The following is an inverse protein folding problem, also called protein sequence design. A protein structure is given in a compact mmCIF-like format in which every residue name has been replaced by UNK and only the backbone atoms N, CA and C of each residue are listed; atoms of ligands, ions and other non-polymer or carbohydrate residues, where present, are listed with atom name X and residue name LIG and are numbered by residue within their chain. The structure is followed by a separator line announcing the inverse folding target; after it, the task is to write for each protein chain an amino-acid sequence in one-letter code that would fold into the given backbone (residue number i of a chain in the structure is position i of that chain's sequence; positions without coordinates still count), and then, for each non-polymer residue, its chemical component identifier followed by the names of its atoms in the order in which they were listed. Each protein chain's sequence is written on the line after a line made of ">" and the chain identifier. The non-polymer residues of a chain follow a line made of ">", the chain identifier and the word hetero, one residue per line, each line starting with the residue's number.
data_IF_809224321750
#
_entry.id   IF_809224321750
#
_cell.length_a   1.000
_cell.length_b   1.000
_cell.length_c   1.000
_cell.angle_alpha   90.00
_cell.angle_beta   90.00
_cell.angle_gamma   90.00
#
_symmetry.space_group_name_H-M   'P 1'
#
loop_
_entity.id
_entity.type
_entity.pdbx_description
1 polymer ?
#
# COMPACT_ATOMS: atom_id res chain seq x y z
N UNK A 1 -25.34 8.21 31.34
CA UNK A 1 -24.89 8.23 29.71
C UNK A 1 -26.39 7.21 29.00
N UNK A 2 -26.70 8.38 27.96
CA UNK A 2 -28.11 7.33 27.23
C UNK A 2 -27.20 6.23 27.13
N UNK A 3 -28.33 5.12 27.09
CA UNK A 3 -27.82 3.94 26.27
C UNK A 3 -27.61 3.96 24.62
N UNK A 4 -26.45 3.69 23.94
CA UNK A 4 -26.85 3.66 22.61
C UNK A 4 -27.02 2.13 22.29
N UNK A 5 -27.97 1.47 21.18
CA UNK A 5 -28.50 0.63 20.65
C UNK A 5 -27.18 -0.17 19.93
N UNK A 6 -26.45 0.63 19.15
CA UNK A 6 -24.77 0.41 18.65
C UNK A 6 -23.53 0.98 18.85
N UNK A 7 -22.96 0.35 19.12
CA UNK A 7 -21.09 1.07 19.06
C UNK A 7 -20.15 0.49 18.12
N UNK A 8 -19.33 1.12 17.40
CA UNK A 8 -18.92 1.10 16.22
C UNK A 8 -17.44 1.40 17.30
N UNK A 9 -16.22 0.46 17.13
CA UNK A 9 -15.32 -0.01 17.61
C UNK A 9 -14.31 0.70 16.73
N UNK A 10 -13.45 2.26 16.50
CA UNK A 10 -12.54 2.50 15.48
C UNK A 10 -13.22 3.40 14.42
N UNK A 11 -12.91 4.34 14.22
CA UNK A 11 -13.26 5.35 13.61
C UNK A 11 -12.27 5.53 12.14
N UNK A 12 -11.64 4.38 11.94
CA UNK A 12 -10.94 4.00 10.66
C UNK A 12 -11.77 3.82 9.41
N UNK A 13 -11.20 3.97 8.08
CA UNK A 13 -12.15 3.88 7.00
C UNK A 13 -13.31 2.48 7.04
N UNK A 14 -13.15 1.57 8.16
CA UNK A 14 -13.81 0.46 8.08
C UNK A 14 -15.12 1.01 8.56
N UNK A 15 -14.74 1.70 10.00
CA UNK A 15 -15.83 1.91 10.79
C UNK A 15 -16.75 3.83 10.52
N UNK A 16 -16.16 4.10 9.90
CA UNK A 16 -16.28 5.66 9.11
C UNK A 16 -17.77 4.66 7.82
N UNK A 17 -17.33 4.11 7.00
CA UNK A 17 -17.69 3.54 5.91
C UNK A 17 -18.99 2.48 6.58
N UNK A 18 -18.75 2.09 7.44
CA UNK A 18 -20.09 1.31 8.54
C UNK A 18 -21.49 2.53 8.81
N UNK A 19 -20.56 3.72 10.04
CA UNK A 19 -21.58 4.33 10.27
C UNK A 19 -22.14 5.09 9.29
N UNK A 20 -21.56 6.02 7.47
CA UNK A 20 -22.06 6.12 6.63
C UNK A 20 -23.08 5.44 6.31
N UNK A 21 -22.82 4.35 6.23
CA UNK A 21 -23.82 3.14 5.54
C UNK A 21 -25.27 2.84 6.66
N UNK A 22 -25.09 2.93 7.77
CA UNK A 22 -25.99 2.83 9.24
C UNK A 22 -27.16 4.07 8.79
N UNK A 23 -26.60 5.33 8.79
CA UNK A 23 -27.30 7.07 8.43
C UNK A 23 -27.53 6.86 7.11
N UNK A 24 -26.96 6.73 6.14
CA UNK A 24 -28.04 6.84 5.16
C UNK A 24 -28.97 5.61 4.82
N UNK A 25 -29.43 4.58 6.11
CA UNK A 25 -30.50 3.67 6.25
C UNK A 25 -31.27 4.37 6.99
N UNK A 26 -30.81 5.39 7.74
CA UNK A 26 -31.84 5.82 9.20
C UNK A 26 -31.55 5.15 10.50
N UNK A 27 -30.62 5.08 10.75
CA UNK A 27 -29.94 4.39 11.97
C UNK A 27 -28.92 5.26 12.65
N UNK A 28 -29.62 6.12 13.27
CA UNK A 28 -28.46 7.00 14.09
C UNK A 28 -28.38 6.69 15.82
N UNK A 29 -28.88 6.07 16.21
CA UNK A 29 -28.71 5.64 17.63
C UNK A 29 -27.54 4.61 17.86
N UNK A 30 -26.34 5.21 17.53
CA UNK A 30 -25.06 4.68 17.71
C UNK A 30 -23.78 5.41 17.89
N UNK A 31 -22.98 5.20 18.51
CA UNK A 31 -21.31 5.65 19.07
C UNK A 31 -20.17 4.87 17.98
N UNK A 32 -19.77 5.86 17.95
CA UNK A 32 -18.19 4.99 17.15
C UNK A 32 -17.22 6.00 18.70
N UNK A 33 -16.28 4.69 18.56
CA UNK A 33 -15.13 4.88 19.87
C UNK A 33 -14.22 4.87 19.07
N UNK A 34 -13.27 5.96 19.40
CA UNK A 34 -11.72 5.59 18.72
C UNK A 34 -10.66 6.04 19.79
N UNK A 35 -9.64 5.34 19.61
CA UNK A 35 -8.86 5.26 20.35
C UNK A 35 -7.67 6.86 20.08
N UNK A 36 -7.31 6.97 19.10
CA UNK A 36 -6.48 8.08 18.97
C UNK A 36 -7.71 9.71 18.95
N UNK A 37 -6.71 10.85 18.69
CA UNK A 37 -7.59 12.19 19.10
C UNK A 37 -7.72 12.64 17.27
N UNK A 38 -7.91 11.43 16.83
CA UNK A 38 -8.35 11.62 14.90
C UNK A 38 -8.57 10.50 14.31
N UNK A 39 -9.78 10.99 13.49
CA UNK A 39 -10.40 9.61 12.68
C UNK A 39 -9.09 9.12 11.72
N UNK A 40 -10.13 7.96 10.67
CA UNK A 40 -8.94 7.49 9.82
C UNK A 40 -7.98 6.24 10.07
N UNK A 41 -7.96 6.10 11.31
CA UNK A 41 -6.88 5.17 11.97
C UNK A 41 -5.33 5.30 10.71
N UNK A 42 -5.39 4.24 9.38
CA UNK A 42 -4.31 4.19 9.08
C UNK A 42 -4.52 4.60 8.11
N UNK A 43 -5.54 5.76 7.86
CA UNK A 43 -5.32 6.88 6.89
C UNK A 43 -4.87 8.31 7.46
N UNK A 44 -3.98 8.80 7.32
CA UNK A 44 -3.07 9.63 8.16
C UNK A 44 -2.56 10.49 6.67
N UNK A 45 -2.98 11.64 6.52
CA UNK A 45 -2.56 12.73 5.95
C UNK A 45 -2.39 14.06 6.87
N UNK A 46 -1.26 14.51 6.50
CA UNK A 46 -0.51 15.72 7.32
C UNK A 46 -0.19 16.88 6.65
N UNK A 47 -0.49 18.49 6.67
CA UNK A 47 -0.27 19.46 6.01
C UNK A 47 1.52 18.96 6.09
N UNK A 48 2.18 20.09 5.19
CA UNK A 48 3.47 20.21 4.94
C UNK A 48 3.40 22.12 4.56
N UNK A 49 4.83 22.12 3.98
CA UNK A 49 4.56 23.68 3.20
C UNK A 49 3.96 23.81 2.37
N UNK A 50 2.76 25.52 2.69
CA UNK A 50 1.99 26.10 1.27
C UNK A 50 0.96 24.93 1.71
N UNK A 51 0.80 24.71 0.09
CA UNK A 51 -0.59 23.91 -0.24
C UNK A 51 -0.53 22.23 -0.13
N UNK A 52 0.56 22.02 0.12
CA UNK A 52 1.10 20.79 -0.09
C UNK A 52 1.13 20.15 1.49
N UNK A 53 0.43 18.33 1.19
CA UNK A 53 0.12 17.29 1.85
C UNK A 53 1.34 16.21 2.07
N UNK A 54 1.27 15.21 2.99
CA UNK A 54 2.07 14.16 3.21
C UNK A 54 1.59 13.08 3.89
N UNK A 55 1.08 11.85 3.36
CA UNK A 55 0.26 10.65 3.58
C UNK A 55 1.52 10.32 4.15
N UNK A 56 0.92 10.01 5.75
CA UNK A 56 2.02 9.09 6.83
C UNK A 56 1.61 7.67 6.99
N UNK A 57 0.23 7.60 6.17
CA UNK A 57 -0.33 6.07 5.97
C UNK A 57 -0.44 5.49 4.67
N UNK A 58 -2.04 5.41 4.46
CA UNK A 58 -2.58 4.90 3.20
C UNK A 58 -1.53 6.34 2.16
N UNK A 59 -1.59 6.12 1.04
CA UNK A 59 -0.87 7.01 0.05
C UNK A 59 -1.43 6.59 -1.69
N UNK A 60 -1.25 5.46 -1.33
CA UNK A 60 -1.68 5.36 -3.21
C UNK A 60 -3.53 4.65 -3.61
N UNK A 61 -4.32 4.54 -4.63
CA UNK A 61 -4.88 4.30 -4.84
C UNK A 61 -4.49 3.34 -6.02
N UNK A 62 -5.09 1.87 -5.42
CA UNK A 62 -4.43 0.83 -6.51
C UNK A 62 -5.49 0.53 -7.59
N UNK A 63 -5.33 0.85 -8.64
CA UNK A 63 -5.83 0.74 -10.01
C UNK A 63 -7.12 1.29 -9.86
N UNK A 64 -7.51 1.16 -11.05
CA UNK A 64 -8.64 2.32 -12.40
C UNK A 64 -10.14 1.54 -11.52
N UNK A 65 -10.19 0.26 -12.42
CA UNK A 65 -11.05 -0.20 -12.60
C UNK A 65 -11.86 -1.29 -11.26
N UNK A 66 -13.29 -0.98 -10.84
CA UNK A 66 -13.94 -1.54 -9.53
C UNK A 66 -12.71 -1.59 -7.92
N UNK A 67 -12.31 -0.13 -8.37
CA UNK A 67 -11.69 0.21 -6.92
C UNK A 67 -12.35 1.55 -6.51
N UNK A 68 -12.93 1.15 -5.90
CA UNK A 68 -14.47 2.04 -5.15
C UNK A 68 -13.54 3.73 -4.81
N UNK A 69 -12.72 3.53 -4.63
CA UNK A 69 -11.85 4.89 -3.72
C UNK A 69 -11.11 5.84 -5.13
N UNK A 70 -11.11 5.09 -6.08
CA UNK A 70 -10.76 5.45 -7.46
C UNK A 70 -12.17 6.30 -8.01
N UNK A 71 -13.28 5.81 -7.70
CA UNK A 71 -14.37 5.92 -8.58
C UNK A 71 -14.64 7.01 -8.17
N UNK A 72 -15.15 7.00 -6.97
CA UNK A 72 -15.05 8.29 -6.05
C UNK A 72 -14.71 9.53 -6.60
N UNK A 73 -13.34 9.34 -6.43
CA UNK A 73 -12.29 10.48 -6.44
C UNK A 73 -11.74 10.75 -7.67
N UNK A 74 -12.56 10.27 -8.67
CA UNK A 74 -12.22 11.07 -10.47
C UNK A 74 -13.23 11.94 -10.41
N UNK A 75 -14.37 11.47 -10.20
CA UNK A 75 -15.54 12.27 -10.24
C UNK A 75 -15.34 13.74 -10.11
N UNK A 76 -14.62 14.22 -9.02
CA UNK A 76 -13.98 15.52 -8.34
C UNK A 76 -12.91 15.86 -9.01
N UNK A 77 -12.17 15.37 -9.82
CA UNK A 77 -10.73 15.15 -10.52
C UNK A 77 -9.39 15.35 -9.41
N UNK A 78 -9.59 14.56 -8.32
CA UNK A 78 -9.08 14.75 -7.28
C UNK A 78 -7.54 13.65 -7.20
N UNK A 79 -7.43 12.67 -8.75
CA UNK A 79 -6.39 11.45 -8.84
C UNK A 79 -5.64 11.67 -9.85
N UNK A 80 -4.47 11.58 -10.10
CA UNK A 80 -3.97 11.24 -11.43
C UNK A 80 -2.83 10.05 -11.34
N UNK A 81 -3.02 9.19 -12.46
CA UNK A 81 -1.74 8.19 -12.39
C UNK A 81 -0.33 8.46 -12.22
N UNK A 82 -0.06 8.05 -11.55
CA UNK A 82 1.78 8.32 -11.55
C UNK A 82 2.42 6.68 -11.94
N UNK A 83 3.52 7.06 -12.90
CA UNK A 83 4.48 5.78 -12.96
C UNK A 83 5.93 5.91 -12.86
N UNK A 84 6.26 5.70 -11.73
CA UNK A 84 7.61 5.97 -11.28
C UNK A 84 8.23 4.94 -11.60
N UNK A 85 8.99 5.48 -12.15
CA UNK A 85 10.11 4.53 -12.87
C UNK A 85 11.50 4.49 -11.01
N UNK A 86 10.90 3.65 -9.79
CA UNK A 86 11.94 3.36 -9.02
C UNK A 86 13.29 2.76 -9.07
N UNK A 87 13.30 1.94 -10.50
CA UNK A 87 14.43 1.28 -10.65
C UNK A 87 15.70 1.95 -11.41
N UNK A 88 15.03 2.99 -12.17
CA UNK A 88 16.04 3.90 -12.16
C UNK A 88 16.99 5.13 -11.86
N UNK A 89 16.30 5.53 -10.27
CA UNK A 89 16.90 6.08 -9.74
C UNK A 89 18.23 6.05 -9.14
N UNK A 90 19.03 6.95 -8.35
CA UNK A 90 20.27 6.61 -8.39
C UNK A 90 20.26 6.12 -6.77
N UNK A 91 20.84 4.58 -6.76
CA UNK A 91 20.98 4.25 -5.50
C UNK A 91 22.09 4.26 -4.79
N UNK A 92 21.63 4.95 -3.34
CA UNK A 92 23.02 4.72 -2.69
C UNK A 92 22.93 4.25 -1.12
N UNK A 93 24.19 3.70 -0.80
CA UNK A 93 24.18 2.84 0.94
C UNK A 93 23.56 3.82 1.67
N UNK A 94 23.84 3.26 2.86
CA UNK A 94 23.71 4.15 4.06
C UNK A 94 24.93 5.52 4.69
N UNK A 95 25.63 5.15 3.85
CA UNK A 95 27.01 6.35 4.10
C UNK A 95 26.81 7.39 2.88
N UNK A 96 26.01 6.85 2.21
CA UNK A 96 25.44 8.52 0.92
C UNK A 96 26.43 7.34 -0.28
N UNK A 97 27.08 6.80 -0.13
CA UNK A 97 27.85 6.37 -1.10
C UNK A 97 27.08 5.46 -2.91
N UNK A 98 27.58 5.55 -3.74
CA UNK A 98 26.54 5.00 -4.77
C UNK A 98 26.99 3.78 -4.72
N UNK A 99 26.03 3.13 -5.32
CA UNK A 99 25.99 1.49 -5.07
C UNK A 99 26.18 1.33 -7.16
N UNK A 100 26.76 0.52 -7.41
CA UNK A 100 26.99 0.05 -8.41
C UNK A 100 25.67 -0.48 -9.18
N UNK A 101 24.94 0.89 -10.17
CA UNK A 101 24.00 0.39 -10.50
C UNK A 101 23.91 -1.04 -11.78
N UNK A 102 24.47 -1.55 -12.26
CA UNK A 102 24.28 -2.78 -13.32
C UNK A 102 24.10 -3.73 -12.20
N UNK A 103 24.70 -4.03 -11.14
CA UNK A 103 24.88 -5.13 -10.51
C UNK A 103 23.50 -4.50 -9.33
N UNK A 104 22.79 -3.71 -9.09
CA UNK A 104 21.51 -3.42 -8.51
C UNK A 104 20.44 -3.68 -9.28
N UNK A 105 20.61 -3.65 -10.34
CA UNK A 105 19.47 -3.36 -11.47
C UNK A 105 19.19 -5.14 -11.45
N UNK A 106 20.61 -5.43 -12.17
CA UNK A 106 20.35 -7.24 -11.98
C UNK A 106 19.88 -7.86 -11.08
N UNK A 107 19.97 -7.34 -9.66
CA UNK A 107 19.73 -8.39 -8.18
C UNK A 107 18.04 -7.66 -8.16
N UNK A 108 17.23 -6.57 -8.33
CA UNK A 108 16.45 -5.82 -8.61
C UNK A 108 15.54 -6.84 -9.82
N UNK A 109 16.18 -6.96 -10.80
CA UNK A 109 16.05 -8.02 -12.00
C UNK A 109 15.29 -9.49 -11.59
N UNK A 110 16.12 -9.78 -10.61
CA UNK A 110 15.68 -11.25 -10.68
C UNK A 110 15.33 -11.57 -9.48
N UNK A 111 14.84 -10.48 -8.31
CA UNK A 111 14.07 -10.58 -7.18
C UNK A 111 12.55 -10.31 -7.74
N UNK A 112 12.71 -9.37 -8.62
CA UNK A 112 11.12 -9.31 -9.45
C UNK A 112 10.71 -10.69 -10.51
N UNK A 113 11.73 -11.01 -11.14
CA UNK A 113 11.56 -12.46 -12.11
C UNK A 113 11.06 -13.42 -10.94
N UNK A 114 11.74 -13.36 -9.45
CA UNK A 114 11.31 -14.79 -8.66
C UNK A 114 9.65 -14.34 -7.98
N UNK A 115 9.19 -13.11 -8.27
CA UNK A 115 8.14 -12.75 -7.60
C UNK A 115 6.86 -12.70 -8.41
N UNK A 116 7.14 -12.97 -9.97
CA UNK A 116 6.52 -12.84 -10.79
C UNK A 116 5.01 -13.85 -10.64
N UNK A 117 3.87 -13.41 -11.25
CA UNK A 117 2.56 -14.32 -10.87
C UNK A 117 2.82 -15.41 -12.22
N UNK A 118 3.87 -15.90 -13.32
CA UNK A 118 4.09 -16.91 -13.94
C UNK A 118 5.11 -17.98 -12.92
N UNK A 119 5.31 -17.62 -11.71
CA UNK A 119 6.23 -18.73 -11.08
C UNK A 119 5.61 -19.29 -10.36
N UNK A 120 4.53 -20.63 -10.70
CA UNK A 120 3.81 -21.41 -9.38
C UNK A 120 4.05 -21.78 -8.24
N UNK A 121 5.91 -21.96 -8.77
CA UNK A 121 6.92 -22.54 -7.46
C UNK A 121 6.25 -21.93 -6.65
N UNK A 122 5.97 -20.71 -6.02
CA UNK A 122 5.50 -20.34 -4.82
C UNK A 122 4.45 -20.20 -3.80
N UNK A 123 3.38 -20.84 -4.63
CA UNK A 123 2.00 -21.39 -4.08
C UNK A 123 2.22 -22.94 -3.37
N UNK A 124 3.68 -23.53 -3.90
CA UNK A 124 3.88 -24.40 -3.52
C UNK A 124 4.81 -24.57 -2.11
N UNK A 125 5.70 -23.46 -1.97
CA UNK A 125 6.34 -22.90 -0.79
C UNK A 125 5.65 -23.02 0.45
N UNK A 126 6.24 -23.35 1.38
CA UNK A 126 5.85 -24.01 3.00
C UNK A 126 6.92 -23.12 3.63
N UNK A 127 6.43 -21.41 4.05
CA UNK A 127 7.69 -20.49 4.71
C UNK A 127 7.35 -19.18 3.93
N UNK A 128 7.75 -18.09 4.84
CA UNK A 128 7.99 -17.00 4.70
C UNK A 128 8.36 -17.04 3.38
N UNK A 129 7.77 -15.44 2.73
CA UNK A 129 7.97 -14.82 1.48
C UNK A 129 9.43 -14.55 1.69
N UNK A 130 9.78 -13.99 2.46
CA UNK A 130 11.49 -13.30 2.58
C UNK A 130 12.25 -14.88 2.13
N UNK A 131 12.25 -15.74 2.97
CA UNK A 131 12.44 -17.02 3.14
C UNK A 131 12.47 -17.59 1.74
N UNK A 132 11.36 -17.94 0.91
CA UNK A 132 11.39 -17.48 -0.23
C UNK A 132 12.04 -17.66 -1.21
N UNK A 133 12.41 -15.61 -1.20
CA UNK A 133 12.95 -15.33 -2.32
C UNK A 133 14.53 -15.20 -1.62
N UNK A 134 15.22 -15.64 -0.65
CA UNK A 134 16.66 -15.49 -0.07
C UNK A 134 16.87 -16.05 -0.73
N UNK A 135 16.01 -17.82 -0.60
CA UNK A 135 16.31 -19.27 -1.00
C UNK A 135 16.93 -19.62 -2.57
N UNK A 136 15.98 -18.88 -3.24
CA UNK A 136 15.62 -18.79 -4.82
C UNK A 136 16.84 -17.53 -5.39
N UNK A 137 16.89 -16.50 -4.73
CA UNK A 137 18.04 -15.47 -5.36
C UNK A 137 19.26 -16.20 -4.75
N UNK A 138 19.33 -16.77 -3.79
CA UNK A 138 20.66 -17.50 -3.40
C UNK A 138 21.48 -17.97 -4.73
N UNK A 139 19.89 -19.21 -4.53
CA UNK A 139 20.46 -20.52 -5.85
C UNK A 139 20.76 -19.88 -7.17
N UNK A 140 19.70 -18.69 -8.01
CA UNK A 140 19.99 -18.20 -8.96
C UNK A 140 21.52 -17.73 -8.82
N UNK A 141 21.77 -16.71 -8.22
CA UNK A 141 22.89 -16.27 -8.47
C UNK A 141 24.35 -17.35 -8.34
N UNK A 142 24.56 -17.96 -7.26
CA UNK A 142 25.33 -19.31 -6.99
C UNK A 142 25.50 -19.61 -8.28
N UNK A 143 24.19 -20.25 -9.30
CA UNK A 143 24.81 -20.74 -10.68
C UNK A 143 25.12 -19.94 -11.48
N UNK A 144 25.11 -18.56 -11.52
CA UNK A 144 25.08 -17.44 -12.21
C UNK A 144 26.69 -17.71 -12.64
N UNK A 145 27.03 -17.07 -14.36
CA UNK A 145 28.13 -17.17 -14.89
C UNK A 145 29.18 -16.26 -14.73
N UNK A 146 28.42 -15.08 -14.64
CA UNK A 146 28.90 -13.57 -14.03
C UNK A 146 28.52 -12.78 -12.48
N UNK A 147 27.58 -13.16 -12.02
CA UNK A 147 27.02 -12.94 -10.80
C UNK A 147 27.18 -13.76 -9.49
N UNK A 148 27.93 -14.23 -9.77
CA UNK A 148 27.93 -15.56 -8.37
C UNK A 148 28.86 -14.86 -7.68
N UNK A 149 29.90 -13.90 -7.50
CA UNK A 149 30.48 -13.23 -6.87
C UNK A 149 29.62 -12.17 -5.97
N UNK A 150 28.45 -12.05 -6.57
CA UNK A 150 27.53 -11.21 -5.55
C UNK A 150 27.47 -11.39 -4.27
N UNK A 151 26.74 -12.89 -4.12
CA UNK A 151 26.29 -13.60 -3.51
C UNK A 151 27.04 -13.29 -1.78
N UNK A 152 28.56 -13.24 -1.73
CA UNK A 152 29.36 -12.85 -0.84
C UNK A 152 29.12 -11.49 -0.77
N UNK A 153 29.21 -10.38 -1.36
CA UNK A 153 29.22 -9.26 -1.54
C UNK A 153 28.01 -8.41 -0.17
N UNK A 154 28.53 -7.11 0.30
CA UNK A 154 27.61 -6.28 0.97
C UNK A 154 26.30 -6.12 0.29
N UNK A 155 26.68 -6.13 -1.24
CA UNK A 155 25.62 -5.24 -2.18
C UNK A 155 24.53 -6.53 -1.94
N UNK A 156 24.67 -7.79 -1.96
CA UNK A 156 23.59 -8.17 -1.57
C UNK A 156 22.74 -8.43 -0.85
N UNK A 157 23.17 -8.46 0.51
CA UNK A 157 22.40 -7.65 2.09
C UNK A 157 21.54 -6.82 1.91
N UNK A 158 22.36 -5.47 1.37
CA UNK A 158 21.46 -4.33 1.10
C UNK A 158 20.44 -4.81 -0.04
N UNK A 159 20.99 -5.37 -1.06
CA UNK A 159 18.84 -5.07 -2.03
C UNK A 159 18.03 -6.09 -1.10
N UNK A 160 18.47 -7.12 -0.43
CA UNK A 160 17.76 -8.28 -0.01
C UNK A 160 16.88 -7.18 1.07
N UNK A 161 17.25 -6.38 1.96
CA UNK A 161 17.01 -5.58 3.27
C UNK A 161 16.30 -4.52 2.57
N UNK A 162 16.39 -3.84 1.56
CA UNK A 162 15.89 -3.05 0.84
C UNK A 162 14.51 -3.40 0.88
N UNK A 163 14.58 -4.66 -0.36
CA UNK A 163 13.71 -5.46 -1.20
C UNK A 163 12.41 -5.68 -0.17
N UNK A 164 12.90 -6.17 1.51
CA UNK A 164 12.01 -6.67 1.94
C UNK A 164 10.99 -5.87 2.80
N UNK A 165 12.28 -4.21 3.03
CA UNK A 165 11.48 -3.08 3.61
C UNK A 165 10.21 -2.52 2.12
N UNK A 166 10.74 -2.63 1.12
CA UNK A 166 9.72 -2.28 0.39
C UNK A 166 8.58 -3.32 0.23
N UNK A 167 8.18 -4.82 0.02
CA UNK A 167 7.47 -5.48 0.21
C UNK A 167 6.87 -5.40 2.06
N UNK A 168 7.34 -5.07 2.69
CA UNK A 168 6.42 -4.70 4.22
C UNK A 168 6.13 -3.68 3.60
N UNK A 169 5.71 -2.19 3.20
CA UNK A 169 5.38 -1.00 2.95
C UNK A 169 4.16 -1.32 2.68
N UNK A 170 3.92 -2.34 0.96
CA UNK A 170 2.87 -3.15 0.34
C UNK A 170 1.72 -3.88 0.90
N UNK A 171 2.53 -5.04 1.68
CA UNK A 171 1.58 -5.76 2.79
C UNK A 171 0.88 -5.70 4.23
N UNK A 172 2.08 -4.32 4.36
CA UNK A 172 1.23 -3.77 5.78
C UNK A 172 1.98 -4.47 6.83
N UNK A 173 2.81 -5.39 6.72
CA UNK A 173 3.71 -6.10 7.51
C UNK A 173 4.98 -5.82 8.40
N UNK A 174 5.46 -6.15 9.06
CA UNK A 174 6.72 -5.88 10.20
C UNK A 174 7.83 -6.27 9.65
N UNK A 175 7.58 -7.63 9.06
CA UNK A 175 8.80 -8.28 8.15
C UNK A 175 8.18 -9.11 7.40
N UNK A 176 8.99 -9.50 6.27
CA UNK A 176 8.10 -10.30 5.21
C UNK A 176 8.54 -11.87 5.49
N UNK A 177 9.61 -11.82 6.46
CA UNK A 177 9.56 -13.62 7.11
C UNK A 177 8.01 -13.57 7.96
N UNK A 178 7.54 -12.58 8.18
CA UNK A 178 5.58 -12.87 9.46
C UNK A 178 4.96 -13.22 7.25
N UNK A 179 4.99 -12.84 6.43
CA UNK A 179 4.18 -12.86 5.15
C UNK A 179 3.88 -14.53 4.45
N UNK A 180 3.32 -14.89 4.11
CA UNK A 180 3.37 -15.92 3.98
C UNK A 180 3.64 -16.31 1.95
N UNK A 181 4.67 -17.04 1.89
CA UNK A 181 4.78 -17.21 0.71
C UNK A 181 3.81 -17.80 -0.20
N UNK A 182 3.23 -18.71 -0.19
CA UNK A 182 1.74 -19.20 -0.68
C UNK A 182 1.08 -18.47 -0.91
N UNK A 183 1.11 -17.52 0.18
CA UNK A 183 -0.80 -16.66 0.16
C UNK A 183 0.26 -15.41 -0.86
N UNK A 184 1.48 -15.06 -1.43
CA UNK A 184 1.22 -13.88 -2.03
C UNK A 184 1.07 -13.34 -3.29
N UNK A 185 0.31 -14.64 -4.46
CA UNK A 185 -0.21 -14.59 -5.18
C UNK A 185 -1.58 -14.53 -5.14
N UNK A 186 -1.96 -14.36 -3.90
CA UNK A 186 -4.03 -14.25 -3.91
C UNK A 186 -4.46 -13.13 -3.77
N UNK A 187 -3.83 -11.97 -3.78
CA UNK A 187 -4.07 -10.59 -3.98
C UNK A 187 -4.33 -10.55 -4.92
N UNK A 188 -5.66 -10.10 -5.03
CA UNK A 188 -6.06 -9.61 -6.42
C UNK A 188 -5.79 -7.80 -7.03
N UNK A 189 -4.99 -7.71 -8.12
CA UNK A 189 -4.32 -6.63 -8.39
C UNK A 189 -5.55 -5.96 -8.97
N UNK A 190 -6.12 -4.97 -8.80
CA UNK A 190 -6.64 -4.14 -9.91
C UNK A 190 -6.60 -3.38 -11.00
N UNK A 191 -7.10 -3.44 -12.45
CA UNK A 191 -6.66 -3.67 -13.62
C UNK A 191 -5.88 -2.08 -13.62
N UNK A 192 -4.71 -1.62 -14.28
CA UNK A 192 -4.48 -0.20 -14.84
C UNK A 192 -2.94 -0.01 -13.34
N UNK A 193 -3.14 1.52 -13.32
CA UNK A 193 -2.17 2.34 -12.25
C UNK A 193 -1.72 1.84 -10.80
N UNK A 194 -1.26 1.16 -10.59
CA UNK A 194 -1.27 0.87 -9.01
C UNK A 194 -0.68 1.86 -8.08
N UNK A 195 -0.41 3.18 -8.82
CA UNK A 195 0.38 4.22 -7.97
C UNK A 195 -0.29 5.25 -8.06
N UNK A 196 -1.22 5.14 -8.34
CA UNK A 196 -2.33 6.39 -8.81
C UNK A 196 -2.38 7.16 -7.26
N UNK A 197 -2.30 8.64 -7.57
CA UNK A 197 -1.61 9.80 -6.35
C UNK A 197 -2.99 10.60 -5.92
N UNK A 198 -3.16 11.46 -4.88
CA UNK A 198 -3.65 12.53 -5.02
C UNK A 198 -3.35 13.79 -5.32
N UNK A 199 -3.82 14.30 -6.10
CA UNK A 199 -3.69 16.03 -6.71
C UNK A 199 -3.37 16.96 -5.91
N UNK A 200 -4.51 16.67 -4.47
CA UNK A 200 -4.43 17.50 -3.54
C UNK A 200 -4.70 16.82 -2.28
N UNK A 201 -4.67 17.53 -0.79
CA UNK A 201 -5.18 17.43 0.04
C UNK A 201 -4.98 15.87 0.88
N UNK A 202 -3.91 14.69 0.39
CA UNK A 202 -4.31 13.63 0.40
C UNK A 202 -5.03 12.57 0.18
N UNK A 203 -4.80 11.37 1.41
CA UNK A 203 -5.32 10.25 1.18
C UNK A 203 -6.82 10.67 1.91
N UNK A 204 -6.59 11.48 2.88
CA UNK A 204 -7.87 11.99 4.23
C UNK A 204 -9.19 12.31 2.97
N UNK A 205 -9.06 12.94 1.69
CA UNK A 205 -9.88 13.21 0.80
C UNK A 205 -10.61 11.44 0.73
N UNK A 206 -9.98 10.58 0.83
CA UNK A 206 -11.29 9.09 0.48
C UNK A 206 -12.05 9.01 2.19
N UNK A 207 -11.89 9.16 2.81
CA UNK A 207 -12.85 9.90 3.94
C UNK A 207 -14.19 11.02 3.85
N UNK A 208 -13.36 11.92 3.59
CA UNK A 208 -14.37 12.91 2.86
C UNK A 208 -15.42 12.60 1.98
N UNK A 209 -15.03 11.93 0.65
CA UNK A 209 -16.12 11.38 -0.41
C UNK A 209 -17.03 10.77 0.21
N UNK A 210 -16.26 9.34 1.32
CA UNK A 210 -17.40 8.68 2.06
C UNK A 210 -18.21 9.28 2.53
N UNK A 211 -18.29 9.98 3.66
CA UNK A 211 -18.73 10.36 4.70
C UNK A 211 -19.91 11.50 3.86
N UNK A 212 -19.36 12.09 2.73
CA UNK A 212 -20.56 13.12 1.72
C UNK A 212 -21.14 12.15 0.75
N UNK A 213 -21.02 10.96 0.61
CA UNK A 213 -22.26 10.12 -0.09
C UNK A 213 -23.78 9.96 0.40
N UNK A 214 -23.30 10.40 1.86
CA UNK A 214 -24.89 9.74 2.61
C UNK A 214 -25.33 11.47 2.84
N UNK A 215 -24.71 12.65 2.35
CA UNK A 215 -24.97 14.16 2.56
C UNK A 215 -25.95 13.91 0.93
N UNK A 216 -25.43 13.94 0.04
CA UNK A 216 -26.38 13.77 -0.73
C UNK A 216 -27.58 13.34 -1.68
N UNK A 217 -27.94 12.25 -0.45
CA UNK A 217 -29.70 11.90 -0.32
C UNK A 217 -30.04 12.72 0.67
N UNK A 218 -29.54 14.03 1.20
CA UNK A 218 -30.32 14.41 2.21
C UNK A 218 -30.35 15.70 2.03
N UNK A 219 -30.18 16.02 0.94
CA UNK A 219 -30.38 17.69 0.76
C UNK A 219 -30.80 18.07 -1.08
N UNK A 220 -31.44 17.64 -1.74
CA UNK A 220 -32.36 18.89 -2.65
C UNK A 220 -33.47 18.71 -2.44
N UNK A 221 -34.03 19.70 -1.28
CA UNK A 221 -35.67 20.71 -0.92
C UNK A 221 -34.34 21.63 -0.38
N UNK A 222 -33.81 23.06 -0.90
CA UNK A 222 -33.68 24.25 -0.63
C UNK A 222 -34.81 24.85 -1.24
N UNK A 223 -36.03 25.70 -0.53
CA UNK A 223 -36.96 26.76 -0.60
C UNK A 223 -36.64 27.87 -0.59
#
# INVERSE_FOLDING_TARGET
>A
MKKQALIIVGAGASGIAAATRLVSKGVEDFIILEAEDRIGGRIHTIPFEGNTFIDIGAQWVHGQKGNVVYEMAKEFDLVEDDYPDFFQSISVNSSGAPINREHSVQLFEAIKNILSDENEDITKYNGSLGEYVSEKLQSRLTNHTTLSHLVSSPLYNQVLEFFGKFQNSIDGTDSWFQTSARSYPSYEQFEGCPTTIWKKGGYNNALKLLMSTSLSLISLKTS
#
